data_IF_863274548960
#
_entry.id   IF_863274548960
#
_cell.length_a   1.000
_cell.length_b   1.000
_cell.length_c   1.000
_cell.angle_alpha   90.00
_cell.angle_beta   90.00
_cell.angle_gamma   90.00
#
_symmetry.space_group_name_H-M   'P 1'
#
loop_
_entity.id
_entity.type
_entity.pdbx_description
1 polymer ?
#
# COMPACT_ATOMS: atom_id res chain seq x y z
N UNK A 1 -13.74 28.29 -25.06
CA UNK A 1 -13.10 27.58 -24.60
C UNK A 1 -13.56 26.87 -23.52
N UNK A 2 -13.68 26.20 -23.79
CA UNK A 2 -13.75 25.54 -22.77
C UNK A 2 -12.72 24.97 -22.12
N UNK A 3 -12.84 25.28 -21.02
CA UNK A 3 -12.05 25.92 -19.79
C UNK A 3 -11.55 24.30 -19.37
N UNK A 4 -12.55 23.65 -19.67
CA UNK A 4 -12.96 22.22 -18.94
C UNK A 4 -12.14 21.63 -19.54
N UNK A 5 -11.90 21.26 -20.77
CA UNK A 5 -10.87 20.46 -21.49
C UNK A 5 -9.31 20.46 -20.55
N UNK A 6 -8.93 21.21 -20.12
CA UNK A 6 -7.34 21.20 -19.90
C UNK A 6 -7.27 20.58 -18.70
N UNK A 7 -8.18 20.28 -18.03
CA UNK A 7 -8.12 19.44 -16.43
C UNK A 7 -8.25 17.87 -16.96
N UNK A 8 -8.39 17.45 -17.83
CA UNK A 8 -8.57 16.24 -18.16
C UNK A 8 -7.07 15.67 -18.63
N UNK A 9 -6.22 16.90 -19.05
CA UNK A 9 -4.89 16.76 -19.41
C UNK A 9 -3.57 16.11 -18.34
N UNK A 10 -3.91 15.87 -17.41
CA UNK A 10 -3.18 15.98 -16.28
C UNK A 10 -3.55 14.59 -15.27
N UNK A 11 -3.65 13.08 -16.02
CA UNK A 11 -4.14 12.62 -15.27
C UNK A 11 -3.46 12.22 -14.20
N UNK A 12 -2.34 11.22 -14.34
CA UNK A 12 -1.41 11.44 -13.20
C UNK A 12 -1.17 12.74 -12.19
N UNK A 13 -0.21 13.03 -12.60
CA UNK A 13 -0.31 14.18 -11.80
C UNK A 13 -1.24 14.84 -10.83
N UNK A 14 -2.44 15.30 -11.91
CA UNK A 14 -3.31 15.61 -11.45
C UNK A 14 -4.74 14.48 -10.00
N UNK A 15 -4.41 13.53 -10.69
CA UNK A 15 -4.94 12.52 -9.58
C UNK A 15 -4.38 12.49 -8.00
N UNK A 16 -2.72 12.44 -8.13
CA UNK A 16 -2.47 12.90 -6.75
C UNK A 16 -2.57 14.24 -6.08
N UNK A 17 -2.30 15.04 -7.07
CA UNK A 17 -2.45 16.59 -6.67
C UNK A 17 -3.86 16.86 -5.86
N UNK A 18 -5.35 16.20 -6.90
CA UNK A 18 -6.49 16.81 -6.62
C UNK A 18 -6.87 15.86 -4.91
N UNK A 19 -6.29 14.58 -4.70
CA UNK A 19 -6.67 13.46 -3.64
C UNK A 19 -6.64 14.34 -2.51
N UNK A 20 -7.87 14.77 -1.79
CA UNK A 20 -7.83 14.47 -0.51
C UNK A 20 -6.50 14.05 0.42
N UNK A 21 -6.34 14.84 1.26
CA UNK A 21 -5.38 14.32 2.44
C UNK A 21 -6.21 13.62 3.33
N UNK A 22 -5.82 12.20 3.83
CA UNK A 22 -6.34 11.65 5.28
C UNK A 22 -5.56 11.76 6.01
N UNK A 23 -5.74 11.68 7.07
CA UNK A 23 -4.91 11.63 8.77
C UNK A 23 -4.96 9.57 9.04
N UNK A 24 -4.06 9.26 9.11
CA UNK A 24 -4.61 7.73 9.46
C UNK A 24 -3.85 7.30 11.00
N UNK A 25 -5.40 7.07 11.52
CA UNK A 25 -5.50 7.52 12.72
C UNK A 25 -5.39 5.44 13.53
N UNK A 26 -5.06 4.70 13.36
CA UNK A 26 -4.53 3.42 13.26
C UNK A 26 -2.97 3.26 12.93
N UNK A 27 -3.52 1.45 14.01
CA UNK A 27 -1.58 1.50 13.44
C UNK A 27 -1.01 0.70 12.63
N UNK A 28 -0.77 1.43 11.79
CA UNK A 28 -0.81 0.90 10.27
C UNK A 28 0.65 0.77 9.18
N UNK A 29 0.99 0.18 8.30
CA UNK A 29 1.94 0.34 7.55
C UNK A 29 1.11 0.86 6.32
N UNK A 30 2.06 1.49 6.00
CA UNK A 30 1.91 2.27 4.55
C UNK A 30 3.15 1.57 3.70
N UNK A 31 2.69 0.62 2.66
CA UNK A 31 3.56 -0.06 1.47
C UNK A 31 3.14 0.53 0.20
N UNK A 32 4.79 1.61 -0.07
CA UNK A 32 4.26 1.70 -1.84
C UNK A 32 4.66 0.57 -2.79
N UNK A 33 3.55 0.39 -3.84
CA UNK A 33 3.53 -0.48 -4.57
C UNK A 33 3.63 -0.15 -5.79
N UNK A 34 4.37 1.20 -5.97
CA UNK A 34 4.25 1.81 -7.24
C UNK A 34 5.36 0.71 -8.25
N UNK A 35 5.97 0.22 -8.42
CA UNK A 35 6.20 -1.16 -9.06
C UNK A 35 5.23 -2.11 -9.33
N UNK A 36 4.89 -2.14 -8.97
CA UNK A 36 3.86 -3.28 -9.00
C UNK A 36 2.15 -3.06 -9.39
N UNK A 37 1.59 -1.55 -9.21
CA UNK A 37 0.73 -1.45 -9.70
C UNK A 37 0.51 -1.13 -10.76
N UNK A 38 -0.64 -1.45 -11.14
CA UNK A 38 -1.21 -1.35 -12.64
C UNK A 38 -2.64 -1.16 -12.79
N UNK A 39 -3.77 -0.07 -12.84
CA UNK A 39 -4.82 0.20 -13.42
C UNK A 39 -5.43 -1.00 -13.71
N UNK A 40 -6.29 -1.24 -12.99
CA UNK A 40 -7.58 -2.26 -13.62
C UNK A 40 -6.83 -4.13 -12.75
N UNK A 41 -5.45 -3.58 -12.45
CA UNK A 41 -4.65 -5.40 -11.79
C UNK A 41 -6.30 -5.98 -11.15
N UNK A 42 -6.38 -6.99 -11.01
CA UNK A 42 -6.95 -7.84 -10.33
C UNK A 42 -6.72 -7.66 -8.74
N UNK A 43 -7.75 -8.43 -7.50
CA UNK A 43 -7.76 -7.87 -6.41
C UNK A 43 -6.93 -8.71 -5.76
N UNK A 44 -6.50 -10.13 -6.13
CA UNK A 44 -5.38 -10.96 -5.92
C UNK A 44 -3.95 -10.39 -6.14
N UNK A 45 -3.68 -9.91 -7.15
CA UNK A 45 -2.59 -9.33 -7.38
C UNK A 45 -2.17 -8.16 -6.73
N UNK A 46 -3.14 -7.63 -6.45
CA UNK A 46 -2.90 -5.98 -5.31
C UNK A 46 -2.67 -6.94 -4.40
N UNK A 47 -3.23 -7.68 -3.71
CA UNK A 47 -3.18 -8.45 -2.18
C UNK A 47 -1.34 -8.81 -2.22
N UNK A 48 -1.07 -9.81 -2.94
CA UNK A 48 -0.07 -10.25 -3.39
C UNK A 48 1.24 -9.11 -3.02
N UNK A 49 0.72 -8.05 -4.07
CA UNK A 49 1.96 -7.26 -4.06
C UNK A 49 2.26 -6.50 -2.82
N UNK A 50 1.05 -6.22 -1.84
CA UNK A 50 0.87 -5.77 -1.17
C UNK A 50 1.30 -6.83 0.34
N UNK A 51 1.29 -7.52 0.44
CA UNK A 51 1.48 -8.51 1.84
C UNK A 51 3.24 -9.13 2.16
N UNK A 52 3.87 -8.72 0.81
CA UNK A 52 4.79 -9.02 0.53
C UNK A 52 6.14 -9.31 -0.49
N UNK A 53 7.35 -9.50 0.02
CA UNK A 53 8.10 -9.60 0.92
C UNK A 53 8.63 -8.37 1.59
N UNK A 54 8.65 -8.07 2.81
CA UNK A 54 9.01 -6.88 3.39
C UNK A 54 10.19 -6.92 4.27
N UNK A 55 11.24 -6.14 4.08
CA UNK A 55 12.21 -6.52 4.92
C UNK A 55 12.10 -5.01 6.16
N UNK A 56 11.00 -5.78 7.34
CA UNK A 56 10.85 -5.75 8.72
C UNK A 56 11.42 -6.23 9.51
N UNK A 57 11.22 -5.44 10.55
CA UNK A 57 11.55 -5.71 12.44
C UNK A 57 10.65 -6.24 12.96
N UNK A 58 10.54 -6.33 14.20
CA UNK A 58 9.78 -7.01 15.27
C UNK A 58 8.16 -6.01 15.52
N UNK A 59 8.52 -4.70 15.08
CA UNK A 59 7.85 -3.64 15.00
C UNK A 59 6.62 -3.76 14.28
N UNK A 60 6.68 -4.60 13.30
CA UNK A 60 5.75 -5.21 12.36
C UNK A 60 4.29 -5.63 13.09
N UNK A 61 4.53 -6.56 14.30
CA UNK A 61 3.89 -6.58 15.23
C UNK A 61 2.74 -5.81 15.81
N UNK A 62 3.20 -4.95 15.83
CA UNK A 62 2.20 -3.52 16.24
C UNK A 62 1.32 -2.81 15.22
N UNK A 63 1.54 -3.51 13.85
CA UNK A 63 0.53 -2.93 12.94
C UNK A 63 -1.15 -3.79 12.84
N UNK A 64 -1.81 -2.81 12.90
CA UNK A 64 -2.77 -3.72 12.50
C UNK A 64 -3.26 -3.67 10.81
N UNK A 65 -3.34 -2.33 10.39
CA UNK A 65 -3.85 -2.36 9.00
C UNK A 65 -2.34 -2.28 7.69
N UNK A 66 -2.77 -2.46 6.86
CA UNK A 66 -1.81 -2.30 5.81
C UNK A 66 -2.59 -1.38 4.37
N UNK A 67 -2.06 -0.27 4.21
CA UNK A 67 -2.32 0.85 2.84
C UNK A 67 -1.79 0.78 1.85
N UNK A 68 -1.90 -0.12 0.85
CA UNK A 68 -1.22 -0.35 -0.67
C UNK A 68 -1.56 1.00 -1.30
N UNK A 69 -0.25 1.57 -1.37
CA UNK A 69 -0.21 2.98 -1.58
C UNK A 69 0.49 2.91 -3.23
N UNK A 70 -0.14 4.11 -4.12
CA UNK A 70 0.68 4.12 -5.43
C UNK A 70 0.64 5.49 -5.58
N UNK A 71 1.69 6.23 -5.66
CA UNK A 71 1.60 7.71 -5.73
C UNK A 71 1.27 8.30 -5.07
N UNK A 72 1.11 8.34 -3.51
CA UNK A 72 0.84 8.95 -2.35
C UNK A 72 -0.90 8.60 -2.20
N UNK A 73 -1.36 7.98 -3.50
CA UNK A 73 -2.98 7.50 -2.76
C UNK A 73 -3.14 6.31 -2.65
N UNK A 74 -4.02 6.05 -1.68
CA UNK A 74 -4.34 5.46 -1.30
C UNK A 74 -5.23 4.25 -2.18
N UNK A 75 -4.65 2.76 -2.80
CA UNK A 75 -5.41 1.98 -3.61
C UNK A 75 -6.39 0.89 -2.80
N UNK A 76 -5.91 0.46 -1.96
CA UNK A 76 -6.58 -1.03 -1.25
C UNK A 76 -6.07 -0.46 0.39
N UNK A 77 -6.83 -1.24 1.37
CA UNK A 77 -6.89 -1.36 2.87
C UNK A 77 -7.01 -3.15 3.23
N UNK A 78 -6.05 -3.27 4.06
CA UNK A 78 -6.36 -4.74 4.36
C UNK A 78 -6.08 -5.21 5.93
N UNK A 79 -6.87 -5.54 6.36
CA UNK A 79 -6.61 -6.12 8.16
C UNK A 79 -5.30 -7.23 7.74
N UNK A 80 -4.41 -6.78 9.14
CA UNK A 80 -3.18 -7.83 9.20
C UNK A 80 -4.15 -9.08 9.61
N UNK A 81 -4.15 -10.01 9.97
CA UNK A 81 -4.17 -11.45 10.82
C UNK A 81 -2.84 -11.66 10.91
N UNK A 82 -2.04 -12.16 10.36
CA UNK A 82 -0.68 -12.98 11.01
C UNK A 82 0.29 -12.23 10.03
N UNK A 83 1.52 -12.58 10.38
CA UNK A 83 3.16 -12.23 9.96
C UNK A 83 3.69 -13.62 9.76
N UNK A 84 4.27 -14.00 8.55
CA UNK A 84 4.98 -15.21 8.28
C UNK A 84 6.22 -14.69 7.81
N UNK A 85 7.30 -15.12 7.99
CA UNK A 85 8.46 -15.18 6.74
C UNK A 85 8.30 -15.46 5.66
N UNK A 86 8.73 -14.43 4.99
CA UNK A 86 8.59 -14.58 3.68
C UNK A 86 8.96 -15.67 2.80
N UNK A 87 7.80 -16.23 1.67
CA UNK A 87 7.97 -17.07 0.73
C UNK A 87 7.47 -18.63 1.59
N UNK A 88 6.53 -18.11 2.80
CA UNK A 88 6.09 -19.67 3.69
C UNK A 88 4.58 -19.86 3.18
N UNK A 89 3.95 -19.18 2.23
CA UNK A 89 2.44 -18.82 1.91
C UNK A 89 2.63 -18.82 0.24
N UNK A 90 1.64 -19.50 -0.53
CA UNK A 90 1.58 -19.47 -1.78
C UNK A 90 1.43 -18.12 -2.61
N UNK A 91 2.01 -18.10 -3.48
CA UNK A 91 1.79 -16.54 -4.64
C UNK A 91 0.81 -17.75 -5.87
N UNK A 92 0.60 -16.29 -6.10
CA UNK A 92 -0.12 -16.79 -7.69
C UNK A 92 0.13 -16.08 -8.61
N UNK A 93 0.15 -14.87 -8.50
CA UNK A 93 -0.07 -13.90 -9.46
C UNK A 93 1.39 -13.51 -9.87
N UNK A 94 2.61 -13.91 -9.26
CA UNK A 94 3.79 -13.10 -9.40
C UNK A 94 4.96 -14.16 -8.65
N UNK A 95 5.79 -14.28 -9.02
CA UNK A 95 7.24 -15.15 -8.37
C UNK A 95 7.94 -14.82 -7.60
N UNK A 96 8.18 -14.99 -6.83
CA UNK A 96 9.20 -14.49 -5.83
C UNK A 96 10.37 -14.85 -5.93
N UNK A 97 11.64 -14.57 -6.42
CA UNK A 97 12.74 -14.32 -6.83
C UNK A 97 13.83 -13.83 -6.02
N UNK A 98 13.71 -12.78 -5.17
CA UNK A 98 15.02 -12.52 -4.63
C UNK A 98 15.72 -13.36 -3.29
N UNK A 99 16.78 -13.52 -3.90
CA UNK A 99 17.19 -14.81 -2.81
C UNK A 99 17.08 -14.22 -1.33
N UNK A 100 17.02 -13.47 -0.47
CA UNK A 100 16.93 -13.20 0.21
C UNK A 100 15.35 -12.98 1.08
N UNK A 101 14.05 -13.70 0.62
CA UNK A 101 12.98 -13.57 0.48
C UNK A 101 12.95 -14.52 1.95
N UNK A 102 13.59 -15.63 2.27
CA UNK A 102 13.34 -16.15 3.23
C UNK A 102 13.77 -14.97 4.56
N UNK A 103 14.08 -14.19 4.68
CA UNK A 103 14.48 -13.68 5.58
C UNK A 103 13.67 -12.20 5.72
N UNK A 104 12.16 -12.30 5.17
CA UNK A 104 11.93 -11.43 4.62
C UNK A 104 10.51 -11.70 5.48
N UNK A 105 9.41 -10.78 5.57
CA UNK A 105 8.42 -10.77 6.04
C UNK A 105 7.19 -10.88 4.98
N UNK A 106 5.75 -11.61 5.40
CA UNK A 106 5.05 -11.34 4.59
C UNK A 106 3.48 -11.48 5.28
N UNK A 107 2.52 -11.01 5.14
CA UNK A 107 1.27 -11.26 6.12
C UNK A 107 0.26 -12.13 5.46
N UNK A 108 -0.60 -12.29 6.33
CA UNK A 108 -1.88 -12.43 6.00
C UNK A 108 -2.84 -12.12 6.41
N UNK A 109 -4.16 -11.77 5.52
CA UNK A 109 -5.02 -10.75 6.07
C UNK A 109 -6.16 -11.02 4.90
N UNK A 110 -7.08 -9.67 4.61
CA UNK A 110 -8.17 -9.51 4.07
C UNK A 110 -8.26 -8.38 4.02
N UNK A 111 -9.27 -7.91 2.81
CA UNK A 111 -9.65 -6.34 2.82
C UNK A 111 -10.45 -6.11 3.51
N UNK A 112 -10.07 -4.70 4.36
CA UNK A 112 -11.18 -4.53 5.13
C UNK A 112 -12.30 -4.15 4.83
N UNK A 113 -13.02 -3.81 6.46
CA UNK A 113 -14.42 -3.89 6.02
C UNK A 113 -15.10 -2.11 5.43
N UNK A 114 -16.09 -1.85 4.94
CA UNK A 114 -16.50 -0.59 4.22
C UNK A 114 -15.93 0.39 5.29
N UNK A 115 -16.24 0.56 6.39
CA UNK A 115 -15.53 2.19 6.91
C UNK A 115 -13.96 2.40 7.16
N UNK A 116 -13.56 1.15 6.78
CA UNK A 116 -11.62 1.32 6.81
C UNK A 116 -11.67 1.89 5.05
N UNK A 117 -12.38 1.07 3.97
CA UNK A 117 -11.99 1.35 3.02
C UNK A 117 -12.67 2.41 2.49
N UNK A 118 -13.63 3.14 2.99
CA UNK A 118 -14.46 4.62 2.59
C UNK A 118 -13.27 5.31 3.09
N UNK A 119 -12.81 5.61 4.22
CA UNK A 119 -12.43 6.21 5.10
C UNK A 119 -10.11 6.60 4.50
N UNK A 120 -10.16 5.73 3.54
CA UNK A 120 -8.54 5.69 2.73
C UNK A 120 -8.55 5.45 1.72
N UNK A 121 -9.24 4.49 0.99
CA UNK A 121 -8.87 4.77 -0.41
C UNK A 121 -9.30 5.50 -1.28
N UNK A 122 -8.20 5.81 -2.41
CA UNK A 122 -8.47 7.41 -3.33
C UNK A 122 -8.22 8.60 -2.35
N UNK A 123 -7.68 8.40 -1.04
CA UNK A 123 -7.42 9.70 -0.55
C UNK A 123 -5.57 9.57 -0.31
N UNK A 124 -5.01 10.75 -0.09
CA UNK A 124 -3.51 10.97 0.08
C UNK A 124 -3.18 10.81 1.36
N UNK A 125 -2.18 10.24 0.95
CA UNK A 125 -1.41 9.97 2.14
C UNK A 125 0.37 10.33 1.96
N UNK A 126 0.57 11.12 1.14
CA UNK A 126 1.83 11.58 0.55
C UNK A 126 2.53 11.81 1.42
N UNK A 127 2.14 12.75 2.26
CA UNK A 127 2.58 13.19 3.61
C UNK A 127 3.66 12.40 3.85
N UNK A 128 2.86 11.42 4.28
CA UNK A 128 3.68 10.41 5.72
C UNK A 128 5.35 9.98 4.76
N UNK A 129 5.34 9.95 3.78
CA UNK A 129 6.34 9.71 2.95
C UNK A 129 7.61 11.15 2.76
N UNK A 130 8.95 10.45 3.61
CA UNK A 130 9.79 11.29 3.44
C UNK A 130 10.37 11.60 1.80
N UNK A 131 10.68 12.46 1.72
CA UNK A 131 11.15 13.12 0.24
C UNK A 131 12.59 12.49 0.01
N UNK A 132 12.53 12.37 -0.81
CA UNK A 132 13.48 11.24 -1.56
C UNK A 132 13.91 9.76 -0.82
N UNK A 133 13.39 9.43 0.32
CA UNK A 133 12.80 7.97 0.52
C UNK A 133 13.21 7.05 -0.24
N UNK A 134 13.69 5.87 -0.49
CA UNK A 134 13.38 4.60 -1.49
C UNK A 134 12.69 3.76 -0.51
N UNK A 135 12.35 3.66 1.14
CA UNK A 135 11.62 2.57 1.74
C UNK A 135 10.51 2.27 1.38
N UNK A 136 10.44 1.37 0.85
CA UNK A 136 8.52 1.00 0.56
C UNK A 136 7.67 0.99 1.62
N UNK A 137 8.35 0.95 2.74
CA UNK A 137 6.99 0.70 4.12
C UNK A 137 7.74 1.61 4.83
N UNK A 138 6.31 2.76 5.57
CA UNK A 138 6.07 3.02 6.69
C UNK A 138 5.62 3.03 8.02
N UNK A 139 5.78 3.00 8.86
CA UNK A 139 5.07 2.94 9.87
C UNK A 139 4.48 4.31 10.62
N UNK A 140 3.20 4.36 10.45
CA UNK A 140 2.19 5.18 11.21
C UNK A 140 1.89 4.38 12.35
N UNK A 141 1.45 4.89 13.76
CA UNK A 141 1.28 4.62 15.08
C UNK A 141 1.57 3.70 15.68
N UNK A 142 2.74 3.29 15.18
CA UNK A 142 3.39 2.02 15.66
C UNK A 142 4.49 2.48 16.46
N UNK A 143 4.54 1.62 17.62
CA UNK A 143 5.52 2.20 18.59
C UNK A 143 6.85 1.16 17.71
#
# INVERSE_FOLDING_TARGET
>A
MPPSIRRTHRPARGASEDAPSVAVTEPALLIRVNQSYREGMSGIALYEATRGVWRLGPRREGARIALAVHLGIVREVYEIHDWHPGDSTPYTTRTLDDPRRFERWEFSGSVAAAPLREKYVGKSVAGYFKRGSKHPVTYVNVD
#
